data_IF_488992812056
#
_entry.id   IF_488992812056
#
_cell.length_a   1.000
_cell.length_b   1.000
_cell.length_c   1.000
_cell.angle_alpha   90.00
_cell.angle_beta   90.00
_cell.angle_gamma   90.00
#
_symmetry.space_group_name_H-M   'P 1'
#
loop_
_entity.id
_entity.type
_entity.pdbx_description
1 polymer ?
#
# COMPACT_ATOMS: atom_id res chain seq x y z
N UNK A 1 4.19 13.68 -13.59
CA UNK A 1 3.63 14.03 -12.64
C UNK A 1 4.64 14.02 -11.03
N UNK A 2 4.21 14.39 -10.09
CA UNK A 2 4.33 14.64 -8.87
C UNK A 2 3.41 14.14 -8.06
N UNK A 3 3.28 13.00 -7.30
CA UNK A 3 2.18 12.16 -6.05
C UNK A 3 2.63 12.75 -5.07
N UNK A 4 2.31 13.33 -4.50
CA UNK A 4 2.78 14.04 -2.89
C UNK A 4 1.76 13.55 -1.70
N UNK A 5 1.92 13.01 -0.82
CA UNK A 5 1.62 11.71 0.13
C UNK A 5 1.52 12.34 1.42
N UNK A 6 0.89 13.19 2.31
CA UNK A 6 0.60 14.29 3.13
C UNK A 6 -0.50 14.28 3.52
N UNK A 7 -0.41 14.70 5.38
CA UNK A 7 -1.37 14.89 5.95
C UNK A 7 -0.97 16.29 7.40
N UNK A 8 -0.91 15.48 8.01
CA UNK A 8 -0.74 16.26 9.78
C UNK A 8 0.82 16.74 9.28
N UNK A 9 1.67 16.63 8.94
CA UNK A 9 2.89 17.86 8.76
C UNK A 9 2.73 18.86 7.52
N UNK A 10 1.54 18.69 6.61
CA UNK A 10 1.54 19.72 5.81
C UNK A 10 0.13 19.52 4.81
N UNK A 11 -1.47 20.43 5.35
CA UNK A 11 -2.55 20.27 4.95
C UNK A 11 -2.70 19.97 3.51
N UNK A 12 -3.43 19.56 2.67
CA UNK A 12 -3.87 19.37 1.14
C UNK A 12 -4.44 20.72 0.97
N UNK A 13 -4.93 21.70 1.53
CA UNK A 13 -5.22 23.09 1.80
C UNK A 13 -3.78 24.04 1.31
N UNK A 14 -2.62 23.25 1.60
CA UNK A 14 -1.30 24.37 1.73
C UNK A 14 -1.27 24.63 0.25
N UNK A 15 -0.87 26.19 0.39
CA UNK A 15 -0.66 26.73 -1.29
C UNK A 15 0.38 26.30 -2.00
N UNK A 16 1.39 25.47 -1.86
CA UNK A 16 2.28 25.25 -2.34
C UNK A 16 2.10 24.33 -3.18
N UNK A 17 1.15 23.16 -2.40
CA UNK A 17 0.59 22.07 -3.29
C UNK A 17 -0.34 21.87 -4.47
N UNK A 18 -0.90 23.90 -4.31
CA UNK A 18 -1.62 23.89 -5.22
C UNK A 18 -1.32 24.12 -7.04
N UNK A 19 -0.52 23.33 -7.55
CA UNK A 19 -0.16 23.22 -8.82
C UNK A 19 -0.91 22.24 -9.38
N UNK A 20 -1.33 22.42 -10.74
CA UNK A 20 -1.29 21.62 -12.13
C UNK A 20 -0.08 20.34 -12.00
N UNK A 21 1.00 20.07 -10.90
CA UNK A 21 2.25 19.48 -11.27
C UNK A 21 1.82 18.46 -10.45
N UNK A 22 1.15 18.90 -9.36
CA UNK A 22 0.71 18.00 -8.03
C UNK A 22 -0.36 17.66 -8.20
N UNK A 23 -0.04 16.09 -7.73
CA UNK A 23 -1.47 15.06 -7.64
C UNK A 23 -0.87 14.79 -6.01
N UNK A 24 -2.03 15.59 -4.97
CA UNK A 24 -1.87 15.53 -3.28
C UNK A 24 -2.63 14.18 -3.38
N UNK A 25 -1.79 13.02 -2.43
CA UNK A 25 -2.62 12.36 -1.87
C UNK A 25 -2.49 12.30 -0.49
N UNK A 26 -3.35 10.98 0.37
CA UNK A 26 -3.84 10.95 1.62
C UNK A 26 -2.23 10.63 1.91
N UNK A 27 -1.62 10.64 3.45
CA UNK A 27 -0.76 9.88 4.40
C UNK A 27 -0.59 8.49 3.70
N UNK A 28 0.67 8.17 3.06
CA UNK A 28 1.03 6.57 2.67
C UNK A 28 0.25 5.99 3.69
N UNK A 29 0.09 4.79 2.57
CA UNK A 29 -0.85 3.60 2.70
C UNK A 29 -0.16 1.96 2.43
N UNK A 30 0.08 1.13 3.19
CA UNK A 30 0.37 -0.12 2.39
C UNK A 30 -0.48 -0.16 1.57
N UNK A 31 0.36 -0.31 -0.07
CA UNK A 31 -0.43 -0.78 -1.16
C UNK A 31 -0.23 0.39 -1.94
N UNK A 32 -0.15 1.70 -1.65
CA UNK A 32 -0.45 3.00 -2.18
C UNK A 32 0.21 3.01 -3.49
N UNK A 33 1.93 2.58 -3.32
CA UNK A 33 2.72 2.97 -3.91
C UNK A 33 2.89 2.03 -5.44
N UNK A 34 1.76 1.00 -5.27
CA UNK A 34 1.10 0.08 -6.73
C UNK A 34 0.32 0.58 -7.32
N UNK A 35 -0.37 1.89 -6.90
CA UNK A 35 -2.00 2.57 -8.21
C UNK A 35 -1.31 2.79 -9.19
N UNK A 36 -1.83 2.16 -10.52
CA UNK A 36 -1.31 2.34 -11.72
C UNK A 36 -1.48 3.75 -12.38
N UNK A 37 -1.88 4.56 -11.60
CA UNK A 37 -1.78 6.13 -11.90
C UNK A 37 -0.05 6.75 -11.55
N UNK A 38 0.42 5.98 -11.02
CA UNK A 38 2.15 6.55 -10.89
C UNK A 38 2.61 5.70 -12.11
N UNK A 39 2.96 6.10 -12.56
CA UNK A 39 4.29 5.76 -13.77
C UNK A 39 5.39 6.31 -13.74
N UNK A 40 6.47 4.81 -14.48
CA UNK A 40 7.67 5.35 -14.72
C UNK A 40 8.21 6.99 -15.33
N UNK A 41 8.88 7.48 -14.70
CA UNK A 41 9.40 8.69 -14.84
C UNK A 41 8.53 9.96 -13.90
N UNK A 42 7.37 9.79 -13.16
CA UNK A 42 6.51 10.68 -12.28
C UNK A 42 7.50 10.40 -10.96
N UNK A 43 7.43 11.63 -10.50
CA UNK A 43 7.98 11.76 -8.64
C UNK A 43 7.16 11.33 -7.35
N UNK A 44 7.42 10.50 -6.65
CA UNK A 44 6.73 10.83 -5.52
C UNK A 44 7.49 11.00 -3.90
N UNK A 45 6.46 12.12 -3.78
CA UNK A 45 7.00 12.73 -2.74
C UNK A 45 6.02 12.25 -1.17
N UNK A 46 6.93 11.57 -0.42
CA UNK A 46 6.21 10.66 0.58
C UNK A 46 6.65 11.66 1.89
N UNK A 47 5.70 12.38 2.31
CA UNK A 47 5.57 13.49 3.73
C UNK A 47 5.23 12.38 4.84
N UNK A 48 4.04 12.69 4.69
CA UNK A 48 3.09 11.33 5.73
C UNK A 48 2.27 9.88 5.27
N UNK A 49 2.90 9.11 6.30
CA UNK A 49 1.99 7.77 5.99
C UNK A 49 1.43 7.04 7.47
N UNK A 50 0.48 6.54 7.42
CA UNK A 50 -0.47 5.88 8.10
C UNK A 50 0.81 5.13 9.14
N UNK A 51 0.29 5.22 10.66
CA UNK A 51 0.81 3.89 11.58
C UNK A 51 0.00 3.19 12.70
N UNK A 52 0.00 2.39 13.46
CA UNK A 52 -0.64 1.76 14.08
C UNK A 52 -1.90 0.95 13.66
N UNK A 53 -3.04 1.81 12.79
CA UNK A 53 -4.55 1.46 12.63
C UNK A 53 -4.17 0.43 11.43
N UNK A 54 -3.21 0.72 10.89
CA UNK A 54 -3.42 -0.20 9.43
C UNK A 54 -1.42 -0.56 9.14
N UNK A 55 -1.08 -1.47 8.55
CA UNK A 55 0.17 -1.81 7.93
C UNK A 55 0.78 -0.34 7.66
N UNK A 56 2.12 -0.54 8.00
CA UNK A 56 3.16 0.89 8.01
C UNK A 56 3.09 0.76 5.83
N UNK A 57 3.73 1.62 5.40
CA UNK A 57 4.41 1.27 4.14
C UNK A 57 5.86 0.73 4.29
N UNK A 58 5.77 -0.01 3.34
CA UNK A 58 7.23 -1.26 3.23
C UNK A 58 8.05 -0.60 2.36
N UNK A 59 9.50 -1.04 2.93
CA UNK A 59 10.58 -0.16 2.30
C UNK A 59 10.14 -1.25 0.81
N UNK A 60 10.45 -2.39 1.13
CA UNK A 60 9.95 -2.86 -0.78
C UNK A 60 9.00 -2.16 -1.61
N UNK A 61 7.81 -1.58 -0.64
CA UNK A 61 6.95 -0.86 -2.00
C UNK A 61 7.40 0.34 -2.50
N UNK A 62 8.60 0.88 -1.57
CA UNK A 62 9.30 2.25 -2.33
C UNK A 62 10.74 1.56 -3.30
N UNK A 63 11.17 0.38 -2.45
CA UNK A 63 12.13 -0.51 -3.49
C UNK A 63 11.42 -0.90 -4.90
N UNK A 64 10.23 -1.22 -5.07
CA UNK A 64 9.91 -1.45 -6.31
C UNK A 64 9.50 -0.60 -6.90
N UNK A 65 8.82 0.31 -6.35
CA UNK A 65 8.90 2.15 -6.96
C UNK A 65 10.36 2.44 -7.84
N UNK A 66 11.19 2.69 -6.97
CA UNK A 66 12.09 2.96 -7.97
C UNK A 66 12.68 1.80 -8.85
N UNK A 67 12.74 0.83 -8.46
CA UNK A 67 13.04 -0.27 -9.94
C UNK A 67 11.56 -0.12 -11.01
N UNK A 68 10.70 0.40 -11.03
CA UNK A 68 9.93 0.73 -11.65
C UNK A 68 10.71 1.63 -12.42
N UNK A 69 11.66 3.25 -12.04
CA UNK A 69 12.00 4.13 -12.33
C UNK A 69 10.97 4.94 -11.91
N UNK A 70 10.31 4.83 -11.21
CA UNK A 70 9.41 6.42 -10.38
C UNK A 70 10.93 6.83 -9.39
N UNK A 71 10.79 8.43 -9.73
CA UNK A 71 11.51 8.89 -8.44
C UNK A 71 11.09 9.21 -7.19
N UNK A 72 11.45 8.53 -5.90
CA UNK A 72 11.36 8.48 -4.79
C UNK A 72 11.90 9.39 -3.92
N UNK A 73 11.19 10.75 -3.35
CA UNK A 73 11.99 11.46 -2.39
C UNK A 73 10.98 11.11 -0.99
N UNK A 74 11.78 11.40 0.09
CA UNK A 74 10.98 11.71 1.64
C UNK A 74 11.77 12.42 2.10
N UNK A 75 10.55 13.61 2.81
CA UNK A 75 11.00 14.23 4.06
C UNK A 75 9.70 14.68 5.09
N UNK A 76 10.67 15.03 5.97
CA UNK A 76 9.77 15.12 7.14
C UNK A 76 9.27 13.83 7.39
N UNK A 77 8.46 13.44 8.91
CA UNK A 77 7.52 12.45 9.15
C UNK A 77 8.26 11.11 8.69
N UNK A 78 7.73 10.12 9.07
CA UNK A 78 7.92 8.86 8.39
C UNK A 78 8.54 8.78 6.76
N UNK A 79 8.40 9.83 5.88
CA UNK A 79 9.38 10.23 4.63
C UNK A 79 10.80 10.25 4.78
N UNK A 80 11.26 11.01 5.77
CA UNK A 80 12.59 11.27 6.06
C UNK A 80 13.30 10.15 6.91
N UNK A 81 12.50 9.25 7.55
CA UNK A 81 12.85 8.11 8.49
C UNK A 81 13.21 7.21 7.14
N UNK A 82 12.56 6.87 6.11
CA UNK A 82 12.15 5.86 4.62
C UNK A 82 13.17 6.54 3.75
N UNK A 83 13.67 7.66 3.51
CA UNK A 83 14.52 8.28 2.47
C UNK A 83 16.34 8.03 3.70
N UNK A 84 16.25 8.07 4.92
CA UNK A 84 17.59 7.52 5.54
C UNK A 84 18.13 6.32 5.28
N UNK A 85 17.00 5.41 5.28
CA UNK A 85 17.11 3.92 5.66
C UNK A 85 17.28 3.40 3.79
N UNK A 86 16.79 4.36 2.83
CA UNK A 86 17.08 3.86 1.46
C UNK A 86 17.08 4.59 0.90
N UNK A 87 18.23 5.76 0.89
CA UNK A 87 19.56 6.41 0.21
C UNK A 87 20.34 5.43 -0.53
N UNK A 88 21.01 4.64 -0.36
CA UNK A 88 21.95 3.94 -0.55
C UNK A 88 20.68 2.99 -1.89
N UNK A 89 19.66 2.83 -2.17
CA UNK A 89 19.27 2.41 -2.85
C UNK A 89 18.24 3.49 -3.72
N UNK A 90 18.76 5.06 -3.56
CA UNK A 90 18.10 5.49 -4.90
C UNK A 90 17.02 6.92 -4.13
N UNK A 91 16.51 6.26 -2.73
CA UNK A 91 15.54 7.33 -2.63
C UNK A 91 16.24 8.83 -2.21
N UNK A 92 15.70 10.02 -2.69
CA UNK A 92 15.75 11.19 -2.21
C UNK A 92 15.79 11.60 -0.88
N UNK A 93 16.29 11.69 0.11
CA UNK A 93 16.36 12.37 1.28
C UNK A 93 16.40 13.96 1.34
N UNK A 94 15.46 14.58 1.92
CA UNK A 94 15.09 15.88 2.15
C UNK A 94 15.59 16.79 3.49
N UNK A 95 15.75 17.81 3.51
CA UNK A 95 15.36 18.54 5.01
C UNK A 95 16.37 18.11 6.28
N UNK A 96 15.95 18.77 7.30
CA UNK A 96 17.20 18.39 8.99
C UNK A 96 16.81 16.79 9.50
N UNK A 97 15.25 16.82 9.31
CA UNK A 97 14.84 15.53 9.84
C UNK A 97 15.65 14.48 9.20
N UNK A 98 15.49 14.33 7.43
CA UNK A 98 15.82 13.49 6.80
C UNK A 98 17.56 13.41 7.43
N UNK A 99 18.74 14.23 7.26
CA UNK A 99 19.88 14.12 7.65
C UNK A 99 20.54 14.00 8.92
N UNK A 100 19.22 14.35 10.08
CA UNK A 100 19.26 13.87 11.59
C UNK A 100 19.27 11.99 11.56
N UNK A 101 18.63 11.50 11.18
CA UNK A 101 17.77 9.97 11.08
C UNK A 101 19.41 9.52 9.78
N UNK A 102 19.86 10.13 8.67
CA UNK A 102 20.59 9.57 7.84
C UNK A 102 22.63 10.00 8.88
N UNK A 103 22.55 11.01 9.92
CA UNK A 103 23.47 10.75 10.47
C UNK A 103 23.49 9.75 11.99
N UNK A 104 22.41 9.38 12.42
CA UNK A 104 22.12 9.00 13.71
C UNK A 104 22.05 9.98 14.59
N UNK A 105 21.73 10.83 14.20
CA UNK A 105 21.79 11.48 15.97
C UNK A 105 20.15 11.05 16.38
N UNK A 106 19.02 10.77 15.54
CA UNK A 106 17.94 10.19 15.78
C UNK A 106 17.60 8.92 15.41
N UNK A 107 16.87 8.17 15.71
CA UNK A 107 16.61 6.54 15.80
C UNK A 107 15.04 6.33 15.56
N UNK A 108 14.26 6.81 16.78
CA UNK A 108 13.20 6.65 16.85
C UNK A 108 11.59 6.92 15.88
N UNK A 109 11.00 5.75 16.29
CA UNK A 109 9.73 6.73 15.31
C UNK A 109 8.92 7.48 16.03
N UNK A 110 8.94 7.93 17.08
CA UNK A 110 8.39 8.83 18.05
C UNK A 110 8.73 10.11 18.06
N UNK A 111 9.94 10.05 17.21
CA UNK A 111 10.78 11.85 16.94
C UNK A 111 9.47 12.55 16.19
N UNK A 112 9.35 11.67 15.30
CA UNK A 112 8.01 12.07 13.95
C UNK A 112 6.64 11.64 14.60
N UNK A 113 6.79 10.88 15.42
CA UNK A 113 4.47 10.50 15.66
C UNK A 113 4.24 11.72 16.64
N UNK A 114 2.88 11.61 15.67
CA UNK A 114 1.81 12.72 16.18
C UNK A 114 0.34 12.39 16.54
N UNK A 115 -0.44 12.38 17.25
CA UNK A 115 -1.76 12.45 17.78
C UNK A 115 -2.61 12.91 16.50
N UNK A 116 -3.64 12.04 15.53
CA UNK A 116 -4.36 12.45 14.70
C UNK A 116 -5.84 12.33 15.18
N UNK A 117 -6.88 13.19 14.95
CA UNK A 117 -8.23 13.35 15.55
C UNK A 117 -8.83 11.63 14.47
N UNK A 118 -9.57 10.86 14.65
CA UNK A 118 -10.07 10.00 14.26
C UNK A 118 -11.20 9.78 13.29
N UNK A 119 -11.86 10.96 13.05
CA UNK A 119 -12.63 11.66 11.74
C UNK A 119 -12.40 12.38 10.76
N UNK A 120 -10.60 12.16 10.20
CA UNK A 120 -10.41 12.45 9.21
C UNK A 120 -9.61 13.46 9.22
N UNK A 121 -10.20 15.19 10.30
CA UNK A 121 -9.09 15.81 10.20
C UNK A 121 -7.54 16.14 10.09
N UNK A 122 -6.85 16.52 8.81
CA UNK A 122 -5.67 16.16 8.87
C UNK A 122 -4.45 17.04 9.86
N UNK A 123 -4.98 17.73 10.76
CA UNK A 123 -4.36 18.41 11.79
C UNK A 123 -3.94 17.24 12.97
N UNK A 124 -2.45 17.91 12.91
CA UNK A 124 -2.08 17.16 13.88
C UNK A 124 -2.02 17.35 15.48
N UNK A 125 -2.06 16.79 16.40
CA UNK A 125 -3.51 17.14 17.66
C UNK A 125 -2.02 17.37 18.95
N UNK A 126 -1.13 16.49 18.58
CA UNK A 126 0.20 16.81 19.64
C UNK A 126 1.56 17.08 18.61
N UNK A 127 2.88 17.36 19.43
CA UNK A 127 3.83 17.59 19.12
C UNK A 127 4.92 16.81 18.72
N UNK A 128 5.30 16.71 17.51
CA UNK A 128 6.38 15.68 17.29
C UNK A 128 8.04 15.70 18.39
N UNK A 129 8.79 14.95 18.31
CA UNK A 129 9.71 15.26 19.58
C UNK A 129 10.96 16.46 18.96
N UNK A 130 11.02 16.54 17.46
CA UNK A 130 11.68 17.09 16.12
C UNK A 130 11.52 17.84 16.61
N UNK A 131 10.40 18.72 16.43
CA UNK A 131 9.53 20.43 16.44
C UNK A 131 10.26 20.78 18.27
N UNK A 132 9.79 19.36 18.68
CA UNK A 132 10.42 20.25 20.46
C UNK A 132 12.01 20.68 20.47
N UNK A 133 13.11 19.59 19.81
CA UNK A 133 14.32 19.37 19.80
C UNK A 133 14.70 21.30 19.03
N UNK A 134 13.59 21.04 17.71
CA UNK A 134 14.08 22.40 17.34
C UNK A 134 13.52 23.80 17.71
N UNK A 135 12.74 23.43 18.29
CA UNK A 135 11.96 25.06 19.32
C UNK A 135 12.63 25.24 20.30
N UNK A 136 13.39 23.88 21.58
CA UNK A 136 14.72 23.95 21.99
C UNK A 136 15.69 24.77 21.57
N UNK A 137 16.43 24.34 20.14
CA UNK A 137 17.51 25.04 19.73
C UNK A 137 17.41 26.65 19.23
N UNK A 138 16.04 27.00 18.84
CA UNK A 138 15.93 28.21 18.78
C UNK A 138 15.74 28.95 19.98
N UNK A 139 15.38 28.43 21.07
CA UNK A 139 15.31 28.81 22.47
C UNK A 139 16.62 29.27 23.11
N UNK A 140 17.35 28.70 22.66
CA UNK A 140 18.96 28.54 22.84
C UNK A 140 19.31 29.65 22.32
N UNK A 141 19.17 29.78 21.19
CA UNK A 141 19.95 30.67 20.26
C UNK A 141 19.20 32.15 20.57
N UNK A 142 17.87 32.22 20.74
CA UNK A 142 17.42 33.60 21.49
C UNK A 142 17.87 33.65 23.12
N UNK A 143 18.47 32.48 23.41
CA UNK A 143 19.25 32.71 24.74
C UNK A 143 18.21 33.10 25.95
N UNK A 144 16.99 32.10 25.93
CA UNK A 144 16.17 32.21 26.34
C UNK A 144 16.33 31.03 27.63
N UNK A 145 17.00 29.93 26.94
CA UNK A 145 17.26 28.34 27.73
C UNK A 145 18.64 28.58 27.59
N UNK A 146 19.46 27.86 28.42
CA UNK A 146 20.99 27.09 28.29
C UNK A 146 20.56 25.77 27.81
N UNK A 147 22.04 25.06 27.64
CA UNK A 147 22.36 24.00 26.75
C UNK A 147 21.70 22.74 28.07
N UNK A 148 21.96 23.02 29.47
CA UNK A 148 21.62 22.00 30.94
C UNK A 148 19.72 22.26 31.00
N UNK A 149 19.52 23.18 30.85
CA UNK A 149 17.85 23.51 30.90
C UNK A 149 17.23 23.05 29.85
N UNK A 150 17.81 23.00 28.51
CA UNK A 150 17.35 22.82 27.31
C UNK A 150 17.06 21.03 27.30
N UNK A 151 18.21 20.63 27.46
CA UNK A 151 18.56 19.12 27.95
C UNK A 151 17.78 18.12 28.58
N UNK A 152 17.48 19.01 30.16
CA UNK A 152 16.25 18.33 30.87
C UNK A 152 14.94 18.77 30.69
N UNK A 153 14.19 19.99 29.65
CA UNK A 153 13.35 20.15 29.26
C UNK A 153 12.64 18.93 27.94
N UNK A 154 13.78 18.75 27.11
CA UNK A 154 13.77 17.70 26.08
C UNK A 154 13.44 15.98 26.36
N UNK A 155 14.71 15.97 27.76
CA UNK A 155 14.19 14.74 28.39
C UNK A 155 12.78 14.07 28.89
N UNK A 156 12.05 15.53 29.82
CA UNK A 156 11.01 14.98 29.99
C UNK A 156 9.47 15.40 29.42
N UNK A 157 9.93 16.53 28.57
CA UNK A 157 9.08 16.19 27.45
C UNK A 157 8.80 15.22 26.29
N UNK A 158 9.95 14.18 26.18
CA UNK A 158 10.80 13.40 25.30
C UNK A 158 9.77 12.20 25.73
N UNK A 159 9.47 12.07 26.96
CA UNK A 159 9.09 11.11 28.28
C UNK A 159 7.50 10.77 28.30
N UNK A 160 6.90 12.14 27.81
CA UNK A 160 4.92 12.23 27.56
C UNK A 160 5.23 11.09 26.17
N UNK A 161 4.32 10.19 26.70
CA UNK A 161 3.61 9.36 25.52
C UNK A 161 3.38 10.04 24.27
N UNK A 162 3.14 10.15 23.04
CA UNK A 162 3.63 10.93 22.07
C UNK A 162 2.06 11.61 21.29
N UNK A 163 0.77 10.70 21.92
CA UNK A 163 -0.44 10.86 21.37
C UNK A 163 -1.35 11.79 22.76
N UNK A 164 -0.24 11.98 23.61
CA UNK A 164 -0.64 13.27 25.12
C UNK A 164 0.52 14.23 24.84
N UNK A 165 1.39 14.61 24.14
CA UNK A 165 2.09 15.50 23.96
C UNK A 165 1.54 16.90 23.49
N UNK A 166 0.68 16.83 24.01
CA UNK A 166 -0.43 18.34 24.07
C UNK A 166 0.46 19.48 24.27
N UNK A 167 -0.01 20.94 23.51
CA UNK A 167 0.52 22.02 24.15
C UNK A 167 0.38 21.85 25.89
N UNK A 168 -0.58 21.69 26.18
CA UNK A 168 -1.10 21.68 27.76
C UNK A 168 -0.01 20.83 28.60
N UNK A 169 0.12 19.63 27.98
CA UNK A 169 1.65 18.17 28.50
C UNK A 169 2.60 19.78 28.77
N UNK A 170 3.01 20.33 27.05
CA UNK A 170 4.32 21.06 27.45
C UNK A 170 4.40 22.31 28.44
N UNK A 171 3.48 22.84 28.69
CA UNK A 171 3.20 23.83 30.03
C UNK A 171 3.32 23.63 31.12
N UNK A 172 2.42 22.13 30.77
CA UNK A 172 2.92 21.02 32.40
C UNK A 172 4.01 20.65 33.01
N UNK A 173 5.01 20.17 31.68
CA UNK A 173 6.55 20.19 32.29
C UNK A 173 7.19 21.33 32.19
N UNK A 174 7.08 22.78 32.00
CA UNK A 174 7.72 23.93 32.08
C UNK A 174 7.41 24.36 33.46
N UNK A 175 6.41 24.29 33.91
CA UNK A 175 5.74 24.63 35.31
C UNK A 175 6.10 23.58 36.21
N UNK A 176 7.03 22.69 36.18
CA UNK A 176 7.70 21.29 36.88
C UNK A 176 8.86 21.60 36.97
N UNK A 177 9.26 22.07 35.67
CA UNK A 177 10.56 22.95 35.92
C UNK A 177 11.52 24.65 36.66
N UNK A 178 10.12 25.18 36.98
CA UNK A 178 10.46 26.27 36.81
C UNK A 178 10.51 26.91 35.40
N UNK A 179 10.17 26.45 34.53
CA UNK A 179 10.58 26.82 33.16
C UNK A 179 9.51 28.36 32.52
N UNK A 180 9.20 28.71 33.02
CA UNK A 180 8.07 29.98 33.01
C UNK A 180 8.55 31.08 31.92
N UNK A 181 9.96 31.59 31.64
CA UNK A 181 10.32 31.92 30.39
C UNK A 181 9.93 31.07 29.43
N UNK A 182 10.75 29.99 29.06
CA UNK A 182 10.59 29.77 28.16
C UNK A 182 9.21 29.15 27.66
N UNK A 183 7.97 29.30 28.65
CA UNK A 183 7.12 28.41 28.34
C UNK A 183 5.85 30.50 28.13
N UNK A 184 6.38 31.25 28.27
CA UNK A 184 6.05 32.53 27.68
C UNK A 184 6.56 33.16 26.55
N UNK A 185 7.96 32.77 26.49
CA UNK A 185 8.36 32.92 25.04
C UNK A 185 8.15 32.09 23.74
N UNK A 186 7.86 30.59 24.07
CA UNK A 186 7.18 29.69 23.11
C UNK A 186 5.66 30.39 22.64
N UNK A 187 4.58 30.70 23.85
CA UNK A 187 2.85 31.50 23.87
C UNK A 187 3.53 32.48 22.49
N UNK A 188 4.38 33.43 23.05
CA UNK A 188 4.74 34.74 22.31
C UNK A 188 5.03 34.46 20.60
N UNK A 189 5.85 33.58 20.82
CA UNK A 189 6.28 33.27 19.25
C UNK A 189 5.02 32.83 18.69
N UNK A 190 4.48 31.73 19.21
CA UNK A 190 3.52 30.88 18.44
C UNK A 190 2.01 31.76 18.52
N UNK A 191 1.57 32.89 18.94
CA UNK A 191 0.78 33.89 18.65
C UNK A 191 0.76 34.92 17.32
N UNK A 192 2.62 35.33 16.94
CA UNK A 192 2.72 35.77 15.84
C UNK A 192 3.38 35.10 14.58
N UNK A 193 3.63 33.65 14.63
CA UNK A 193 3.64 32.67 13.53
C UNK A 193 3.14 31.25 14.49
N UNK A 194 1.49 31.12 13.95
CA UNK A 194 1.23 29.96 14.27
C UNK A 194 2.26 28.39 14.03
N UNK A 195 3.33 28.66 12.69
CA UNK A 195 3.74 27.13 12.77
C UNK A 195 5.38 27.97 13.41
N UNK A 196 5.47 28.52 14.45
CA UNK A 196 7.12 28.66 14.90
C UNK A 196 7.12 27.71 15.53
N UNK A 197 8.74 26.77 15.12
CA UNK A 197 8.76 25.43 15.97
C UNK A 197 8.75 24.51 14.84
N UNK A 198 8.25 24.67 14.14
CA UNK A 198 7.39 23.16 13.18
C UNK A 198 8.38 22.89 12.01
N UNK A 199 9.73 22.32 12.10
CA UNK A 199 10.35 21.54 11.39
C UNK A 199 9.92 20.63 10.57
N UNK A 200 9.07 20.00 10.98
CA UNK A 200 8.23 19.12 9.83
C UNK A 200 7.74 19.84 8.65
N UNK A 201 6.85 20.66 8.56
CA UNK A 201 5.76 21.61 8.24
C UNK A 201 7.20 22.40 7.25
N UNK A 202 8.82 22.83 7.73
CA UNK A 202 9.39 23.32 6.97
C UNK A 202 10.44 22.50 6.03
N UNK A 203 10.55 21.47 6.60
CA UNK A 203 11.06 20.35 5.71
C UNK A 203 10.17 20.16 4.68
N UNK A 204 9.00 19.69 4.47
CA UNK A 204 7.78 19.38 4.03
C UNK A 204 7.97 20.35 2.78
N UNK A 205 8.08 21.66 3.04
CA UNK A 205 7.76 22.73 2.02
C UNK A 205 8.69 22.67 1.08
N UNK A 206 10.10 22.54 2.09
CA UNK A 206 11.94 22.44 0.95
C UNK A 206 11.73 21.17 -0.01
N UNK A 207 11.33 20.07 0.64
CA UNK A 207 10.81 18.99 -0.12
C UNK A 207 9.84 19.31 -1.80
N UNK A 208 8.79 19.70 -1.17
CA UNK A 208 8.14 20.47 -2.68
C UNK A 208 8.47 21.27 -3.64
N UNK A 209 9.41 22.25 -2.89
CA UNK A 209 10.00 23.22 -3.51
C UNK A 209 11.11 22.79 -4.32
N UNK A 210 11.57 22.05 -4.25
CA UNK A 210 12.69 20.36 -4.89
C UNK A 210 12.04 20.01 -5.33
N UNK A 211 11.05 18.87 -5.43
CA UNK A 211 10.53 18.17 -6.23
C UNK A 211 9.65 19.01 -7.43
N UNK A 212 9.42 20.25 -7.28
CA UNK A 212 9.34 21.20 -8.56
C UNK A 212 10.04 21.96 -9.12
N UNK A 213 11.17 21.81 -8.45
CA UNK A 213 12.50 22.21 -9.29
C UNK A 213 12.93 21.67 -9.79
N UNK A 214 13.39 20.19 -8.96
CA UNK A 214 14.14 19.30 -9.66
C UNK A 214 13.04 17.91 -10.50
N UNK A 215 12.19 18.64 -11.34
CA UNK A 215 12.23 17.43 -12.36
C UNK A 215 13.08 16.32 -12.65
N UNK A 216 13.94 15.74 -11.32
CA UNK A 216 15.31 15.19 -11.49
C UNK A 216 15.72 14.43 -12.18
N UNK A 217 16.47 14.62 -13.19
CA UNK A 217 17.35 13.90 -14.07
C UNK A 217 17.98 13.28 -13.17
N UNK A 218 18.51 12.09 -13.58
CA UNK A 218 19.32 11.23 -12.14
C UNK A 218 20.20 11.73 -12.43
N UNK A 219 21.27 11.95 -11.11
CA UNK A 219 22.15 12.33 -11.12
C UNK A 219 23.27 11.08 -11.31
N UNK A 220 24.00 10.98 -12.30
CA UNK A 220 25.02 9.89 -12.69
C UNK A 220 25.84 8.84 -11.53
N UNK A 221 25.85 9.09 -10.56
CA UNK A 221 26.20 8.36 -9.34
C UNK A 221 24.87 7.05 -9.70
N UNK A 222 25.28 6.03 -10.56
CA UNK A 222 23.90 4.86 -9.95
C UNK A 222 24.08 4.14 -8.88
N UNK A 223 23.15 4.59 -8.02
CA UNK A 223 22.57 4.26 -7.17
C UNK A 223 22.17 2.43 -7.83
N UNK A 224 22.67 1.68 -6.46
CA UNK A 224 22.40 0.20 -6.79
C UNK A 224 20.98 -0.07 -6.85
N UNK A 225 20.41 0.59 -8.06
CA UNK A 225 19.26 -0.22 -8.67
C UNK A 225 18.59 -1.65 -8.21
N UNK A 226 17.66 -1.52 -7.12
CA UNK A 226 17.72 -2.61 -6.02
C UNK A 226 16.84 -3.67 -7.05
N UNK A 227 17.48 -4.62 -6.86
CA UNK A 227 16.96 -5.85 -7.73
C UNK A 227 15.70 -6.22 -7.79
N UNK A 228 14.77 -6.08 -8.99
CA UNK A 228 13.66 -6.27 -9.05
C UNK A 228 12.92 -8.11 -8.24
N UNK A 229 12.60 -8.19 -7.21
CA UNK A 229 12.30 -9.22 -6.80
C UNK A 229 11.33 -10.54 -7.06
N UNK A 230 11.49 -11.00 -8.10
CA UNK A 230 11.21 -11.71 -8.41
C UNK A 230 10.93 -13.41 -7.62
N UNK A 231 10.29 -12.82 -6.38
CA UNK A 231 9.52 -14.11 -5.40
C UNK A 231 7.88 -13.86 -5.70
N UNK A 232 7.89 -15.34 -5.27
CA UNK A 232 6.44 -15.65 -4.78
C UNK A 232 5.71 -15.13 -3.84
N UNK A 233 6.03 -14.38 -2.87
CA UNK A 233 6.11 -13.68 -1.65
C UNK A 233 5.93 -12.60 -2.46
N UNK A 234 6.47 -11.99 -3.27
CA UNK A 234 6.46 -10.52 -3.77
C UNK A 234 5.36 -10.62 -4.31
N UNK A 235 5.19 -11.56 -5.22
CA UNK A 235 4.07 -11.51 -6.69
C UNK A 235 2.75 -11.61 -5.35
N UNK A 236 2.66 -12.52 -4.39
CA UNK A 236 1.06 -12.27 -4.21
C UNK A 236 1.02 -11.41 -3.52
N UNK A 237 2.27 -10.45 -2.61
CA UNK A 237 1.64 -9.04 -2.23
C UNK A 237 1.44 -7.96 -2.87
N UNK A 238 2.15 -7.70 -4.09
CA UNK A 238 1.88 -6.28 -4.83
C UNK A 238 0.25 -7.23 -5.54
N UNK A 239 -0.06 -8.63 -5.93
CA UNK A 239 -1.29 -9.25 -6.77
C UNK A 239 -1.93 -8.40 -5.95
N UNK A 240 -1.52 -8.12 -4.34
CA UNK A 240 -3.21 -8.09 -4.01
C UNK A 240 -3.55 -6.46 -3.94
N UNK A 241 -2.34 -5.22 -4.61
CA UNK A 241 -2.95 -4.29 -4.41
C UNK A 241 -3.32 -3.89 -6.13
N UNK A 242 -3.53 -5.05 -7.28
CA UNK A 242 -3.29 -4.66 -8.82
C UNK A 242 -4.78 -4.78 -8.95
N UNK A 243 -4.97 -3.62 -9.56
CA UNK A 243 -6.65 -2.84 -9.60
C UNK A 243 -6.67 -2.80 -11.17
N UNK A 244 -7.84 -2.68 -11.99
CA UNK A 244 -7.47 -1.84 -13.40
C UNK A 244 -8.88 -1.39 -12.75
N UNK A 245 -9.25 0.11 -14.10
CA UNK A 245 -10.66 0.42 -14.41
C UNK A 245 -10.72 0.28 -15.65
N UNK A 246 -12.31 -0.50 -15.56
CA UNK A 246 -12.64 -1.14 -16.81
C UNK A 246 -13.75 -0.86 -16.62
N UNK A 247 -14.44 -0.82 -17.57
CA UNK A 247 -16.61 -0.09 -17.86
C UNK A 247 -16.67 0.87 -16.80
N UNK A 248 -15.64 1.85 -16.26
CA UNK A 248 -15.76 2.31 -15.27
C UNK A 248 -15.83 2.00 -13.74
N UNK A 249 -15.59 1.01 -13.46
CA UNK A 249 -15.72 0.12 -12.11
C UNK A 249 -14.20 0.03 -12.07
N UNK A 250 -14.09 0.07 -10.95
CA UNK A 250 -12.44 -0.03 -10.31
C UNK A 250 -12.62 -1.51 -9.43
N UNK A 251 -11.81 -2.00 -9.91
CA UNK A 251 -11.99 -3.93 -9.67
C UNK A 251 -10.70 -4.94 -9.16
N UNK A 252 -10.68 -5.03 -8.09
CA UNK A 252 -9.72 -6.13 -7.75
C UNK A 252 -8.91 -6.85 -8.87
N UNK A 253 -7.95 -6.99 -9.62
CA UNK A 253 -7.57 -8.12 -10.31
C UNK A 253 -7.79 -9.52 -10.55
N UNK A 254 -7.02 -9.16 -8.83
CA UNK A 254 -7.39 -10.86 -8.82
C UNK A 254 -8.83 -11.41 -8.16
N UNK A 255 -9.90 -10.50 -7.46
CA UNK A 255 -10.84 -10.62 -8.01
C UNK A 255 -11.80 -11.52 -9.67
N UNK A 256 -11.08 -10.34 -10.48
CA UNK A 256 -11.97 -10.38 -11.79
C UNK A 256 -11.27 -12.05 -12.24
N UNK A 257 -9.54 -12.34 -11.96
CA UNK A 257 -9.10 -13.59 -12.27
C UNK A 257 -10.30 -14.95 -11.52
N UNK A 258 -10.13 -14.69 -10.10
CA UNK A 258 -10.79 -15.83 -9.24
C UNK A 258 -12.09 -16.04 -9.96
N UNK A 259 -12.65 -14.90 -10.67
CA UNK A 259 -14.51 -15.23 -11.12
C UNK A 259 -14.28 -16.06 -12.34
N UNK A 260 -13.08 -15.68 -12.94
CA UNK A 260 -12.93 -16.46 -14.24
C UNK A 260 -12.51 -17.53 -14.26
N UNK A 261 -11.71 -17.62 -12.99
CA UNK A 261 -11.15 -19.51 -12.63
C UNK A 261 -12.68 -19.95 -12.18
N UNK A 262 -13.36 -19.31 -11.54
CA UNK A 262 -14.41 -20.09 -11.23
C UNK A 262 -15.53 -20.56 -11.89
N UNK A 263 -15.98 -19.77 -12.64
CA UNK A 263 -17.37 -19.34 -13.29
C UNK A 263 -17.01 -20.09 -15.09
N UNK A 264 -16.35 -19.23 -15.40
CA UNK A 264 -15.75 -19.57 -17.14
C UNK A 264 -15.59 -21.04 -17.35
N UNK A 265 -16.26 -21.84 -18.11
CA UNK A 265 -16.01 -23.49 -18.53
C UNK A 265 -14.57 -23.35 -19.30
N UNK A 266 -14.59 -22.20 -20.24
CA UNK A 266 -13.13 -22.53 -21.02
C UNK A 266 -12.02 -22.04 -20.28
N UNK A 267 -11.85 -21.69 -18.74
CA UNK A 267 -10.84 -21.04 -18.12
C UNK A 267 -9.68 -22.08 -18.28
N UNK A 268 -9.77 -23.15 -18.25
CA UNK A 268 -8.79 -24.47 -18.64
C UNK A 268 -8.19 -24.28 -19.72
N UNK A 269 -8.76 -24.30 -21.16
CA UNK A 269 -8.03 -23.61 -21.95
C UNK A 269 -6.98 -22.80 -22.35
N UNK A 270 -7.68 -21.55 -21.72
CA UNK A 270 -7.03 -20.37 -21.24
C UNK A 270 -5.68 -20.60 -20.55
N UNK A 271 -5.76 -21.44 -19.40
CA UNK A 271 -4.77 -21.73 -18.42
C UNK A 271 -3.87 -22.33 -19.47
N UNK A 272 -3.85 -23.42 -20.16
CA UNK A 272 -3.05 -24.27 -21.04
C UNK A 272 -2.54 -22.74 -22.05
N UNK A 273 -3.28 -22.29 -22.62
CA UNK A 273 -2.74 -20.94 -23.48
C UNK A 273 -1.71 -20.40 -22.76
N UNK A 274 -2.10 -19.67 -21.52
CA UNK A 274 -0.69 -19.50 -20.57
C UNK A 274 0.02 -20.02 -20.60
N UNK A 275 -0.04 -21.08 -20.25
CA UNK A 275 1.43 -22.12 -20.02
C UNK A 275 2.11 -22.01 -21.13
N UNK A 276 1.46 -22.41 -22.47
CA UNK A 276 2.24 -22.53 -23.72
C UNK A 276 3.10 -21.11 -24.20
N UNK A 277 2.53 -19.74 -23.36
CA UNK A 277 2.69 -18.35 -23.81
C UNK A 277 4.19 -18.66 -23.09
N UNK A 278 3.88 -18.81 -22.00
CA UNK A 278 5.16 -18.68 -20.65
C UNK A 278 6.30 -19.90 -21.00
N UNK A 279 6.04 -20.94 -21.50
CA UNK A 279 6.79 -21.91 -22.29
C UNK A 279 7.88 -21.74 -22.84
N UNK A 280 6.84 -20.60 -24.25
CA UNK A 280 7.61 -19.76 -25.39
C UNK A 280 8.13 -18.50 -25.24
N UNK A 281 8.06 -18.16 -23.80
CA UNK A 281 8.97 -16.90 -23.32
C UNK A 281 9.11 -17.08 -22.04
N UNK A 282 10.48 -17.59 -21.54
CA UNK A 282 11.36 -17.64 -20.16
C UNK A 282 11.39 -16.92 -19.84
N UNK A 283 11.34 -16.52 -18.48
CA UNK A 283 11.61 -15.11 -17.78
C UNK A 283 13.42 -14.89 -17.63
N UNK A 284 13.53 -16.10 -17.77
CA UNK A 284 14.83 -16.22 -17.95
C UNK A 284 15.62 -15.67 -18.71
N UNK A 285 15.18 -15.74 -19.98
CA UNK A 285 15.61 -15.37 -21.45
C UNK A 285 16.01 -16.59 -22.01
N UNK A 286 16.06 -18.05 -21.61
CA UNK A 286 16.20 -19.35 -21.91
C UNK A 286 15.38 -19.23 -23.22
N UNK A 287 15.62 -20.29 -24.26
CA UNK A 287 14.79 -20.40 -25.77
C UNK A 287 13.53 -20.88 -25.58
N UNK A 288 12.73 -20.53 -26.13
CA UNK A 288 11.53 -20.63 -25.95
C UNK A 288 10.99 -22.08 -26.13
N UNK A 289 10.29 -22.93 -25.90
CA UNK A 289 10.03 -24.46 -26.33
C UNK A 289 7.85 -23.92 -26.55
N UNK A 290 7.92 -25.19 -27.36
CA UNK A 290 6.63 -25.50 -27.28
C UNK A 290 6.70 -26.70 -25.91
N UNK A 291 5.14 -26.52 -25.33
CA UNK A 291 4.60 -26.79 -23.93
C UNK A 291 5.09 -28.44 -23.67
N UNK A 292 4.34 -29.01 -24.96
CA UNK A 292 4.47 -30.49 -25.16
C UNK A 292 6.07 -30.95 -25.25
N UNK A 293 7.00 -30.11 -25.61
CA UNK A 293 8.21 -30.37 -25.68
C UNK A 293 8.72 -30.54 -24.22
N UNK A 294 8.44 -29.16 -23.58
CA UNK A 294 8.86 -29.19 -22.24
C UNK A 294 7.94 -29.72 -21.01
N UNK A 295 7.14 -30.47 -21.43
CA UNK A 295 6.08 -31.63 -20.75
C UNK A 295 6.91 -32.61 -20.78
N UNK A 296 7.22 -33.18 -21.82
CA UNK A 296 7.99 -34.59 -22.03
C UNK A 296 8.92 -34.64 -21.78
N UNK A 297 9.71 -33.33 -21.43
CA UNK A 297 11.34 -33.45 -20.45
C UNK A 297 11.30 -33.94 -19.35
N UNK A 298 10.27 -33.93 -18.80
CA UNK A 298 9.85 -33.45 -17.28
C UNK A 298 8.71 -34.91 -16.53
N UNK A 299 7.99 -34.90 -17.55
CA UNK A 299 6.89 -36.29 -16.53
C UNK A 299 6.74 -37.20 -18.37
N UNK A 300 6.49 -38.33 -17.94
CA UNK A 300 5.95 -39.08 -18.61
C UNK A 300 4.20 -39.57 -18.36
N UNK A 301 3.55 -38.52 -19.15
CA UNK A 301 2.06 -38.43 -19.09
C UNK A 301 1.05 -37.94 -18.32
N UNK A 302 1.94 -37.38 -16.98
CA UNK A 302 1.08 -35.75 -16.37
C UNK A 302 0.29 -35.17 -17.01
N UNK A 303 -0.39 -34.01 -17.02
CA UNK A 303 -0.79 -33.10 -17.68
C UNK A 303 0.36 -31.69 -17.38
N UNK A 304 0.45 -30.91 -18.39
CA UNK A 304 1.05 -29.33 -17.76
C UNK A 304 0.79 -28.91 -16.50
N UNK A 305 -0.45 -28.67 -16.66
CA UNK A 305 -1.01 -27.96 -15.21
C UNK A 305 -0.66 -28.57 -13.99
N UNK A 306 -0.53 -29.71 -13.64
CA UNK A 306 -0.07 -30.30 -12.53
C UNK A 306 1.66 -30.20 -12.11
N UNK A 307 2.33 -29.73 -13.50
CA UNK A 307 3.38 -30.25 -13.58
C UNK A 307 4.23 -28.74 -13.31
N UNK A 308 3.41 -28.05 -14.24
CA UNK A 308 4.05 -26.46 -14.03
C UNK A 308 2.64 -25.79 -13.42
N UNK A 309 3.45 -24.57 -12.61
CA UNK A 309 2.66 -23.56 -11.87
C UNK A 309 3.34 -22.58 -11.51
N UNK A 310 3.76 -21.74 -12.68
CA UNK A 310 3.79 -20.44 -12.77
C UNK A 310 3.52 -19.32 -12.01
N UNK A 311 3.97 -18.70 -11.05
CA UNK A 311 3.74 -17.54 -10.49
C UNK A 311 3.06 -16.57 -11.26
N UNK A 312 1.63 -16.02 -11.46
CA UNK A 312 0.85 -15.18 -12.10
C UNK A 312 1.45 -13.62 -11.36
N UNK A 313 1.82 -12.86 -12.27
CA UNK A 313 1.93 -11.12 -12.13
C UNK A 313 0.58 -10.80 -12.67
N UNK A 314 -0.17 -10.16 -11.54
CA UNK A 314 -1.08 -9.87 -11.84
C UNK A 314 -1.40 -8.02 -12.41
N UNK A 315 -0.13 -7.79 -12.67
CA UNK A 315 0.03 -6.31 -13.13
C UNK A 315 0.68 -6.26 -14.61
N UNK A 316 0.86 -7.86 -15.29
CA UNK A 316 1.56 -7.87 -16.21
C UNK A 316 0.18 -7.68 -17.22
N UNK A 317 0.29 -6.65 -18.12
CA UNK A 317 -0.76 -6.55 -18.76
C UNK A 317 -0.58 -7.57 -20.20
N UNK A 318 -0.08 -8.23 -20.07
CA UNK A 318 0.10 -9.81 -21.49
C UNK A 318 -0.32 -10.89 -20.75
N UNK A 319 -0.25 -10.92 -19.28
CA UNK A 319 -0.50 -12.00 -18.96
C UNK A 319 -2.15 -11.97 -18.26
N UNK A 320 -2.05 -10.62 -18.02
CA UNK A 320 -3.93 -10.18 -17.83
C UNK A 320 -4.92 -10.41 -19.26
N UNK A 321 -4.28 -10.13 -20.38
CA UNK A 321 -5.06 -10.05 -21.52
C UNK A 321 -5.00 -11.58 -22.30
N UNK A 322 -3.95 -12.54 -21.82
CA UNK A 322 -4.45 -13.97 -22.11
C UNK A 322 -5.38 -14.50 -21.11
N UNK A 323 -5.27 -14.49 -19.84
CA UNK A 323 -6.46 -14.91 -18.93
C UNK A 323 -7.57 -14.39 -18.51
N UNK A 324 -7.51 -12.99 -19.01
CA UNK A 324 -9.12 -12.16 -18.73
C UNK A 324 -9.74 -12.32 -20.24
N UNK A 325 -9.38 -12.56 -21.33
CA UNK A 325 -9.36 -12.77 -22.76
C UNK A 325 -11.26 -12.82 -22.97
N UNK A 326 -11.70 -13.70 -22.10
CA UNK A 326 -12.68 -13.80 -22.19
C UNK A 326 -13.75 -13.39 -21.11
N UNK A 327 -13.61 -12.38 -20.82
CA UNK A 327 -14.23 -11.63 -19.50
C UNK A 327 -15.09 -10.45 -20.53
N UNK A 328 -16.77 -10.73 -19.83
CA UNK A 328 -17.80 -10.38 -20.42
C UNK A 328 -17.63 -9.02 -19.59
N UNK A 329 -18.49 -8.01 -20.38
CA UNK A 329 -19.12 -6.80 -18.88
C UNK A 329 -20.02 -7.58 -18.09
N UNK A 330 -21.02 -8.55 -18.41
CA UNK A 330 -21.79 -9.11 -17.62
C UNK A 330 -20.85 -9.66 -16.23
N UNK A 331 -19.47 -10.30 -16.24
CA UNK A 331 -18.66 -10.80 -15.59
C UNK A 331 -18.15 -9.87 -14.51
N UNK A 332 -17.77 -8.86 -14.99
CA UNK A 332 -17.27 -7.20 -14.44
C UNK A 332 -18.29 -6.50 -13.46
N UNK A 333 -19.22 -6.67 -13.71
CA UNK A 333 -20.79 -6.16 -12.80
C UNK A 333 -21.04 -7.18 -12.03
N UNK A 334 -20.77 -8.92 -12.37
CA UNK A 334 -20.77 -9.64 -11.27
C UNK A 334 -19.92 -9.45 -10.15
N UNK A 335 -18.47 -9.54 -10.70
CA UNK A 335 -17.68 -9.18 -9.90
C UNK A 335 -17.28 -7.56 -8.70
N UNK A 336 -18.25 -6.52 -9.04
CA UNK A 336 -18.50 -5.85 -8.37
C UNK A 336 -19.65 -6.02 -7.42
N UNK A 337 -20.61 -6.52 -7.80
CA UNK A 337 -21.98 -7.11 -6.62
C UNK A 337 -20.80 -7.75 -5.94
N UNK A 338 -20.24 -9.11 -5.82
CA UNK A 338 -19.35 -9.77 -5.29
C UNK A 338 -18.73 -9.03 -4.11
N UNK A 339 -17.84 -7.56 -4.77
CA UNK A 339 -17.10 -7.38 -3.98
C UNK A 339 -17.99 -6.56 -2.70
N UNK A 340 -18.93 -5.97 -3.58
CA UNK A 340 -19.95 -4.57 -2.81
C UNK A 340 -20.43 -5.52 -1.35
N UNK A 341 -21.06 -7.06 -1.79
CA UNK A 341 -21.71 -7.47 -0.88
C UNK A 341 -21.03 -8.52 0.28
N UNK A 342 -19.67 -8.49 -0.36
CA UNK A 342 -18.64 -9.05 0.86
C UNK A 342 -18.29 -7.86 1.69
N UNK A 343 -18.11 -6.51 1.26
CA UNK A 343 -18.11 -5.76 2.02
C UNK A 343 -18.95 -5.14 2.74
N UNK A 344 -20.58 -5.22 2.79
CA UNK A 344 -21.66 -5.47 3.09
C UNK A 344 -21.81 -6.32 4.09
N UNK A 345 -21.19 -7.62 4.00
CA UNK A 345 -21.15 -8.66 5.24
C UNK A 345 -19.64 -8.77 5.97
N UNK A 346 -18.57 -7.71 5.70
CA UNK A 346 -17.79 -7.20 6.56
C UNK A 346 -18.07 -6.39 6.96
N UNK A 347 -19.25 -5.34 7.32
CA UNK A 347 -19.57 -4.45 7.41
C UNK A 347 -21.05 -4.53 8.93
N UNK A 348 -21.67 -5.25 8.58
CA UNK A 348 -22.91 -5.52 9.10
C UNK A 348 -22.30 -6.89 10.04
N UNK A 349 -21.10 -7.47 10.19
CA UNK A 349 -21.22 -8.70 10.76
C UNK A 349 -19.50 -8.42 11.50
N UNK A 350 -19.73 -7.62 12.79
CA UNK A 350 -18.38 -7.50 13.81
C UNK A 350 -17.34 -8.80 13.68
N UNK A 351 -16.36 -8.52 13.57
CA UNK A 351 -15.06 -9.90 12.90
C UNK A 351 -15.68 -10.76 12.06
N UNK A 352 -16.75 -10.78 11.02
CA UNK A 352 -16.49 -11.38 9.89
C UNK A 352 -14.88 -11.21 9.44
N UNK A 353 -14.63 -12.52 8.99
CA UNK A 353 -13.32 -12.84 7.99
C UNK A 353 -13.70 -13.32 6.96
N UNK A 354 -13.20 -13.41 5.69
CA UNK A 354 -13.66 -14.78 4.46
C UNK A 354 -13.07 -15.69 5.21
N UNK A 355 -11.78 -16.01 5.63
CA UNK A 355 -11.39 -17.49 6.26
C UNK A 355 -12.98 -17.83 7.40
N UNK A 356 -13.82 -17.03 7.86
CA UNK A 356 -14.76 -17.72 8.52
C UNK A 356 -15.77 -18.74 7.89
N UNK A 357 -15.65 -18.12 6.47
CA UNK A 357 -16.51 -19.29 5.61
C UNK A 357 -16.18 -20.32 5.38
N UNK A 358 -17.35 -21.66 5.61
CA UNK A 358 -17.18 -22.63 5.52
C UNK A 358 -16.67 -23.53 4.19
N UNK A 359 -15.49 -24.03 4.55
CA UNK A 359 -14.82 -25.04 3.61
C UNK A 359 -15.47 -25.43 2.67
N UNK A 360 -16.07 -26.85 3.69
CA UNK A 360 -17.35 -27.72 3.04
C UNK A 360 -18.40 -27.21 2.31
N UNK A 361 -18.69 -26.00 3.07
CA UNK A 361 -19.58 -25.60 1.40
C UNK A 361 -19.03 -25.05 0.34
N UNK A 362 -17.74 -23.90 0.11
CA UNK A 362 -17.27 -23.68 -0.34
C UNK A 362 -17.17 -24.49 -1.64
N UNK A 363 -16.43 -26.50 -1.10
CA UNK A 363 -16.03 -27.20 -2.02
C UNK A 363 -17.25 -27.40 -2.85
N UNK A 364 -18.35 -28.08 -1.96
CA UNK A 364 -19.95 -28.31 -2.54
C UNK A 364 -20.03 -27.49 -3.54
N UNK A 365 -19.87 -26.26 -3.80
CA UNK A 365 -20.66 -25.18 -4.30
C UNK A 365 -19.32 -25.74 -5.80
N UNK A 366 -18.06 -25.74 -5.61
CA UNK A 366 -17.27 -25.87 -6.97
C UNK A 366 -17.31 -26.98 -7.44
N UNK A 367 -17.60 -28.40 -6.83
CA UNK A 367 -17.85 -29.12 -7.39
C UNK A 367 -19.53 -29.47 -8.10
N UNK A 368 -20.29 -28.43 -8.05
CA UNK A 368 -21.47 -28.31 -8.72
C UNK A 368 -21.34 -27.40 -10.01
N UNK A 369 -20.37 -26.68 -9.73
CA UNK A 369 -20.43 -25.59 -10.80
C UNK A 369 -19.41 -26.26 -12.00
N UNK A 370 -18.32 -26.97 -11.27
CA UNK A 370 -17.43 -27.64 -12.18
C UNK A 370 -17.92 -28.75 -13.00
N UNK A 371 -19.09 -29.15 -12.40
CA UNK A 371 -19.67 -30.66 -12.68
C UNK A 371 -19.01 -31.75 -12.46
N UNK A 372 -18.11 -31.61 -11.30
CA UNK A 372 -16.98 -33.08 -10.89
C UNK A 372 -17.44 -33.44 -9.95
N UNK A 373 -17.03 -34.97 -10.15
CA UNK A 373 -17.12 -35.52 -8.39
C UNK A 373 -15.94 -35.23 -7.85
N UNK A 374 -16.11 -35.62 -6.21
CA UNK A 374 -15.30 -34.96 -5.47
C UNK A 374 -13.52 -35.51 -5.64
N UNK A 375 -13.43 -36.59 -6.19
CA UNK A 375 -12.20 -37.03 -6.64
C UNK A 375 -11.64 -36.52 -7.29
N UNK A 376 -12.00 -35.93 -8.88
CA UNK A 376 -11.81 -35.43 -9.86
C UNK A 376 -11.37 -33.00 -9.27
N UNK A 377 -11.97 -33.02 -7.95
CA UNK A 377 -11.89 -31.51 -7.70
C UNK A 377 -10.16 -30.77 -7.79
N UNK A 378 -9.58 -31.53 -7.52
CA UNK A 378 -8.01 -31.65 -7.44
C UNK A 378 -7.50 -31.43 -8.81
N UNK A 379 -7.95 -32.00 -9.95
CA UNK A 379 -7.47 -31.96 -11.36
C UNK A 379 -8.13 -30.85 -11.73
N UNK A 380 -9.53 -30.49 -11.38
CA UNK A 380 -10.40 -29.42 -11.99
C UNK A 380 -9.46 -28.07 -11.68
N UNK A 381 -9.23 -27.80 -10.13
CA UNK A 381 -8.33 -27.19 -9.51
C UNK A 381 -7.07 -26.53 -10.51
N UNK A 382 -6.48 -27.95 -10.47
CA UNK A 382 -5.02 -27.77 -11.01
C UNK A 382 -5.21 -27.19 -12.46
N UNK A 383 -6.29 -27.71 -13.48
CA UNK A 383 -6.73 -27.12 -14.88
C UNK A 383 -6.99 -25.63 -14.92
N UNK A 384 -7.64 -25.42 -14.16
CA UNK A 384 -8.22 -23.72 -13.80
C UNK A 384 -6.66 -22.60 -12.78
N UNK A 385 -5.48 -22.92 -13.06
CA UNK A 385 -4.59 -22.29 -12.74
C UNK A 385 -4.67 -22.29 -10.78
N UNK A 386 -5.37 -22.96 -9.81
CA UNK A 386 -6.02 -22.94 -8.62
C UNK A 386 -4.90 -24.20 -8.05
N UNK A 387 -4.14 -24.43 -8.70
CA UNK A 387 -2.85 -25.38 -7.85
C UNK A 387 -3.64 -26.89 -7.47
N UNK A 388 -4.49 -27.09 -6.67
CA UNK A 388 -5.28 -27.93 -6.41
C UNK A 388 -6.69 -27.45 -5.18
N UNK A 389 -7.36 -28.33 -4.89
CA UNK A 389 -8.76 -28.22 -4.13
C UNK A 389 -8.75 -27.44 -3.25
N UNK A 390 -7.69 -27.51 -2.19
CA UNK A 390 -7.67 -26.65 -1.03
C UNK A 390 -7.75 -25.16 -1.26
N UNK A 391 -6.74 -24.28 -2.68
CA UNK A 391 -6.12 -23.46 -2.69
C UNK A 391 -7.52 -22.88 -3.66
N UNK A 392 -8.41 -23.91 -4.38
CA UNK A 392 -9.49 -23.34 -4.63
C UNK A 392 -10.84 -22.95 -4.19
N UNK A 393 -10.79 -23.89 -2.59
CA UNK A 393 -11.68 -23.23 -1.51
C UNK A 393 -11.15 -22.15 -1.38
N UNK A 394 -9.89 -21.75 -0.88
CA UNK A 394 -8.93 -20.61 -0.31
C UNK A 394 -9.81 -19.30 -1.07
N UNK A 395 -9.51 -19.37 -2.42
CA UNK A 395 -9.64 -18.72 -3.20
C UNK A 395 -11.38 -17.88 -3.47
N UNK A 396 -11.77 -19.16 -3.67
CA UNK A 396 -13.93 -19.06 -4.19
C UNK A 396 -14.34 -18.58 -2.92
N UNK A 397 -13.98 -18.55 -1.67
CA UNK A 397 -14.75 -18.02 -0.32
C UNK A 397 -15.17 -16.61 -0.12
N UNK A 398 -13.76 -15.87 -1.38
CA UNK A 398 -14.38 -14.48 -1.20
C UNK A 398 -15.70 -14.56 -2.17
N UNK A 399 -16.43 -15.44 -2.84
CA UNK A 399 -17.17 -15.24 -3.60
C UNK A 399 -18.63 -15.80 -3.05
N UNK A 400 -18.22 -16.27 -2.24
CA UNK A 400 -19.40 -17.15 -1.57
C UNK A 400 -20.51 -16.06 -1.14
N UNK A 401 -20.54 -14.99 -0.72
CA UNK A 401 -21.33 -14.00 -0.28
C UNK A 401 -22.14 -13.57 -0.98
N UNK A 402 -21.45 -13.03 -2.24
CA UNK A 402 -22.46 -12.52 -3.59
C UNK A 402 -22.91 -14.08 -4.26
N UNK A 403 -22.17 -15.45 -4.45
CA UNK A 403 -23.22 -16.15 -5.23
C UNK A 403 -24.60 -16.54 -3.90
N UNK A 404 -24.31 -16.45 -2.53
CA UNK A 404 -25.55 -16.83 -2.08
C UNK A 404 -26.39 -16.14 -1.65
N UNK A 405 -26.54 -14.34 -2.41
CA UNK A 405 -27.31 -13.70 -2.51
C UNK A 405 -27.66 -13.52 -3.81
N UNK A 406 -26.86 -13.99 -4.86
CA UNK A 406 -27.63 -14.22 -6.28
C UNK A 406 -28.62 -15.43 -6.03
N UNK A 407 -28.43 -16.23 -5.33
CA UNK A 407 -29.45 -17.68 -5.16
C UNK A 407 -30.16 -17.38 -4.40
N UNK A 408 -30.40 -16.65 -3.35
CA UNK A 408 -31.34 -15.56 -3.05
C UNK A 408 -32.57 -14.71 -3.47
N UNK A 409 -31.85 -14.16 -4.42
CA UNK A 409 -32.53 -13.34 -5.02
C UNK A 409 -33.13 -14.02 -6.39
N UNK A 410 -33.03 -15.08 -7.21
CA UNK A 410 -33.39 -15.90 -8.00
C UNK A 410 -34.76 -16.61 -7.62
N UNK A 411 -34.12 -17.51 -6.15
CA UNK A 411 -35.35 -17.83 -5.18
C UNK A 411 -36.61 -16.97 -4.97
N UNK A 412 -36.55 -16.34 -4.99
CA UNK A 412 -37.53 -14.94 -4.58
C UNK A 412 -38.57 -14.87 -5.26
N UNK A 413 -37.35 -13.98 -6.41
CA UNK A 413 -37.64 -13.84 -8.31
C UNK A 413 -38.67 -15.10 -8.96
N UNK A 414 -38.57 -16.15 -8.23
CA UNK A 414 -39.57 -17.71 -8.98
C UNK A 414 -40.62 -17.77 -8.31
N UNK A 415 -40.32 -17.53 -6.30
CA UNK A 415 -41.74 -17.44 -5.61
C UNK A 415 -43.10 -16.59 -6.09
N UNK A 416 -42.30 -14.96 -6.02
CA UNK A 416 -43.26 -13.87 -6.68
C UNK A 416 -43.79 -14.38 -8.37
N UNK A 417 -43.38 -15.10 -8.90
CA UNK A 417 -43.98 -15.11 -10.24
C UNK A 417 -44.58 -16.50 -10.27
N UNK A 418 -45.16 -16.89 -9.16
CA UNK A 418 -45.73 -18.08 -9.10
C UNK A 418 -47.14 -17.48 -8.38
N UNK A 419 -46.74 -16.12 -7.62
CA UNK A 419 -48.33 -15.57 -7.05
C UNK A 419 -48.82 -14.61 -8.28
#
# INVERSE_FOLDING_TARGET
MIHVFTGPTLPASEPQLATPDIRIRPPARHGDLFDTAIRPGDTVLIIDGLYHQTPALRHKEILAAIARGVHMIGAASIGALRAAELAPFGMLGIGSIYTSYARGEIHGDDEVAVGQAPDGEEESLTWPVVNLRHTLQLARTAGIVDGERATGLLTELHAVYYPQRTTAAIRAVCRRRNETQFAQWLTDQRRTDPHFGDLKRADALTAVRTALNNSATPTDQTPHRPPVWDTAYYRRWSNTFAHDRVCGLDLPTEDRLIYQQVFDPAFPTRWTAYLEHRSLQPPDGAPGLPLRVRLAQVTDGLPAHRVFRPPVDLRDQTTLALLLAGESEQDRQAVAHYARTLAYARHSRPGFQIAAVRDDLTRSLLQRMWHCPALQLDTEASARGLDCAARAVEKAKRLVPGLLDEMNQATKLTETAHD
#
